data_IF_111982519577
#
_entry.id   IF_111982519577
#
_cell.length_a   1.000
_cell.length_b   1.000
_cell.length_c   1.000
_cell.angle_alpha   90.00
_cell.angle_beta   90.00
_cell.angle_gamma   90.00
#
_symmetry.space_group_name_H-M   'P 1'
#
loop_
_entity.id
_entity.type
_entity.pdbx_description
1 polymer ?
#
# COMPACT_ATOMS: atom_id res chain seq x y z
N UNK A 1 20.88 -14.82 -4.58
CA UNK A 1 20.41 -13.68 -4.50
C UNK A 1 21.04 -12.54 -5.39
N UNK A 2 20.76 -12.08 -5.70
CA UNK A 2 21.54 -10.65 -6.43
C UNK A 2 21.96 -9.78 -5.64
N UNK A 3 22.77 -8.58 -5.71
CA UNK A 3 23.00 -7.88 -4.50
C UNK A 3 22.93 -6.63 -5.80
N UNK A 4 22.17 -5.65 -5.04
CA UNK A 4 21.97 -4.74 -5.93
C UNK A 4 22.48 -2.99 -4.52
N UNK A 5 23.52 -3.43 -4.23
CA UNK A 5 24.07 -1.94 -3.63
C UNK A 5 24.26 -1.18 -3.95
N UNK A 6 24.84 -0.40 -4.77
CA UNK A 6 24.54 0.54 -5.84
C UNK A 6 23.40 1.34 -6.26
N UNK A 7 22.54 0.63 -6.28
CA UNK A 7 21.31 0.89 -6.59
C UNK A 7 20.45 1.64 -5.10
N UNK A 8 20.06 -0.03 -4.03
CA UNK A 8 19.72 0.30 -3.04
C UNK A 8 20.09 1.62 -2.18
N UNK A 9 21.40 2.22 -1.81
CA UNK A 9 22.46 2.72 -1.45
C UNK A 9 22.10 4.66 -2.36
N UNK A 10 21.13 4.20 -3.50
CA UNK A 10 21.41 6.14 -4.18
C UNK A 10 19.76 5.99 -3.91
N UNK A 11 18.73 5.64 -3.33
CA UNK A 11 17.69 5.54 -3.19
C UNK A 11 17.10 6.37 -1.89
N UNK A 12 16.15 6.69 -2.27
CA UNK A 12 16.00 8.01 -1.20
C UNK A 12 15.11 7.00 0.18
N UNK A 13 15.87 7.43 1.49
CA UNK A 13 15.10 6.91 2.80
C UNK A 13 13.00 7.38 2.42
N UNK A 14 12.40 6.33 2.59
CA UNK A 14 11.18 5.90 2.61
C UNK A 14 10.30 5.94 4.23
N UNK A 15 9.99 7.28 4.46
CA UNK A 15 8.60 7.28 5.66
C UNK A 15 7.00 7.21 5.44
N UNK A 16 6.44 6.74 6.51
CA UNK A 16 5.22 6.21 6.67
C UNK A 16 4.36 7.88 6.60
N UNK A 17 5.15 8.50 7.13
CA UNK A 17 4.92 10.06 7.99
C UNK A 17 5.13 10.69 6.84
N UNK A 18 6.34 10.48 6.15
CA UNK A 18 6.53 11.75 5.09
C UNK A 18 6.02 11.98 3.46
N UNK A 19 7.10 12.91 2.71
CA UNK A 19 6.26 13.14 1.48
C UNK A 19 6.95 11.67 0.91
N UNK A 20 6.69 11.28 -0.27
CA UNK A 20 6.96 10.16 -1.25
C UNK A 20 8.10 11.41 -2.48
N UNK A 21 9.26 10.96 -1.76
CA UNK A 21 10.57 11.59 -2.86
C UNK A 21 10.61 11.28 -4.14
N UNK A 22 10.39 10.19 -4.63
CA UNK A 22 10.32 9.82 -5.69
C UNK A 22 9.09 8.83 -6.26
N UNK A 23 8.35 9.11 -7.52
CA UNK A 23 7.22 8.50 -7.69
C UNK A 23 8.21 6.83 -8.58
N UNK A 24 7.10 5.88 -8.66
CA UNK A 24 7.23 4.29 -9.22
C UNK A 24 8.26 4.09 -10.53
N UNK A 25 7.48 5.28 -11.46
CA UNK A 25 7.91 5.49 -12.24
C UNK A 25 9.87 5.98 -12.84
N UNK A 26 9.74 7.15 -12.14
CA UNK A 26 11.61 7.28 -11.46
C UNK A 26 12.01 5.91 -10.98
N UNK A 27 11.54 5.36 -10.02
CA UNK A 27 12.48 3.91 -9.35
C UNK A 27 12.24 3.15 -10.42
N UNK A 28 11.37 2.56 -11.07
CA UNK A 28 11.28 1.75 -12.11
C UNK A 28 12.66 1.68 -13.39
N UNK A 29 12.94 3.40 -13.62
CA UNK A 29 13.76 3.95 -14.75
C UNK A 29 15.22 3.99 -13.43
N UNK A 30 15.54 3.86 -12.27
CA UNK A 30 16.66 3.65 -11.30
C UNK A 30 16.59 2.09 -11.75
N UNK A 31 15.79 1.27 -12.02
CA UNK A 31 15.82 -0.21 -12.04
C UNK A 31 16.27 -0.67 -12.93
N UNK A 32 15.88 -0.13 -14.21
CA UNK A 32 15.72 -0.51 -15.69
C UNK A 32 17.53 -1.05 -15.60
N UNK A 33 18.69 -0.58 -15.80
CA UNK A 33 19.89 -1.18 -16.02
C UNK A 33 20.70 -1.54 -14.86
N UNK A 34 20.14 -1.93 -13.65
CA UNK A 34 20.71 -2.34 -12.30
C UNK A 34 20.00 -3.54 -11.96
N UNK A 35 19.44 -3.80 -12.21
CA UNK A 35 18.44 -5.30 -11.74
C UNK A 35 18.73 -6.46 -13.06
N UNK A 36 18.13 -7.39 -12.18
CA UNK A 36 18.44 -8.03 -13.21
C UNK A 36 16.90 -8.68 -14.18
N UNK A 37 16.85 -8.49 -15.26
CA UNK A 37 15.79 -9.01 -15.99
C UNK A 37 14.19 -9.24 -15.65
N UNK A 38 14.58 -10.66 -15.40
CA UNK A 38 13.28 -11.43 -14.36
C UNK A 38 13.26 -9.93 -12.99
N UNK A 39 13.65 -10.04 -12.59
CA UNK A 39 13.17 -8.74 -11.21
C UNK A 39 12.94 -7.89 -11.90
N UNK A 40 13.26 -6.75 -13.25
CA UNK A 40 12.57 -5.38 -13.41
C UNK A 40 11.20 -5.99 -14.19
N UNK A 41 10.87 -7.57 -14.92
CA UNK A 41 9.59 -7.67 -15.18
C UNK A 41 8.58 -7.91 -13.93
N UNK A 42 9.00 -8.75 -13.05
CA UNK A 42 8.05 -8.23 -11.41
C UNK A 42 8.27 -7.22 -11.05
N UNK A 43 9.18 -6.49 -11.00
CA UNK A 43 8.85 -4.91 -10.34
C UNK A 43 8.11 -4.10 -11.16
N UNK A 44 8.23 -4.27 -12.51
CA UNK A 44 6.90 -3.45 -13.70
C UNK A 44 6.00 -3.95 -13.58
N UNK A 45 5.72 -5.16 -13.07
CA UNK A 45 4.28 -5.23 -12.90
C UNK A 45 3.31 -5.48 -11.51
N UNK A 46 4.41 -5.33 -10.72
CA UNK A 46 4.03 -5.23 -9.09
C UNK A 46 2.81 -4.53 -8.77
N UNK A 47 1.85 -5.18 -7.64
CA UNK A 47 1.13 -4.11 -7.13
C UNK A 47 0.58 -4.56 -5.74
N UNK A 48 0.06 -4.47 -4.97
CA UNK A 48 0.20 -4.63 -3.68
C UNK A 48 -0.63 -6.03 -3.37
N UNK A 49 -1.12 -6.35 -4.33
CA UNK A 49 -2.36 -8.00 -4.04
C UNK A 49 -1.38 -9.13 -4.62
N UNK A 50 0.11 -8.37 -5.85
CA UNK A 50 0.84 -9.71 -6.14
C UNK A 50 1.11 -10.18 -5.52
N UNK A 51 1.55 -11.72 -5.88
CA UNK A 51 1.76 -13.01 -5.26
C UNK A 51 3.08 -13.62 -5.48
N UNK A 52 3.74 -12.78 -6.32
CA UNK A 52 5.03 -13.50 -7.18
C UNK A 52 6.38 -12.58 -7.17
N UNK A 53 7.48 -13.13 -6.43
CA UNK A 53 8.89 -12.18 -6.11
C UNK A 53 8.91 -12.47 -4.90
N UNK A 54 10.48 -12.09 -4.59
CA UNK A 54 10.65 -11.86 -3.27
C UNK A 54 10.06 -11.04 -2.58
N UNK A 55 9.99 -11.71 -1.13
CA UNK A 55 9.59 -10.89 -0.25
C UNK A 55 7.75 -11.27 -0.39
N UNK A 56 7.43 -10.89 -1.84
CA UNK A 56 5.88 -10.68 -1.99
C UNK A 56 4.98 -11.41 -1.95
N UNK A 57 5.94 -12.82 -1.50
CA UNK A 57 4.85 -13.95 -0.91
C UNK A 57 4.03 -13.80 0.91
N UNK A 58 5.24 -13.43 1.35
CA UNK A 58 5.22 -13.12 2.55
C UNK A 58 4.26 -12.10 3.10
N UNK A 59 4.66 -10.58 1.97
CA UNK A 59 3.60 -9.83 1.67
C UNK A 59 2.60 -10.01 1.40
N UNK A 60 2.12 -10.75 0.36
CA UNK A 60 0.77 -11.32 0.19
C UNK A 60 0.05 -11.75 1.46
N UNK A 61 0.46 -12.91 1.62
CA UNK A 61 0.06 -13.13 3.11
C UNK A 61 -0.55 -11.95 3.92
N UNK A 62 0.26 -11.38 4.41
CA UNK A 62 0.24 -10.20 5.90
C UNK A 62 -1.36 -9.24 5.18
N UNK A 63 -0.92 -8.85 3.54
CA UNK A 63 -1.83 -8.11 3.14
C UNK A 63 -3.57 -8.50 3.08
N UNK A 64 -3.55 -9.67 2.68
CA UNK A 64 -4.35 -11.00 2.82
C UNK A 64 -5.23 -10.85 3.70
N UNK A 65 -4.61 -11.06 4.94
CA UNK A 65 -4.90 -10.51 6.35
C UNK A 65 -5.52 -9.68 6.49
N UNK A 66 -4.61 -8.61 6.59
CA UNK A 66 -5.13 -7.09 6.82
C UNK A 66 -6.55 -6.99 5.77
N UNK A 67 -6.55 -7.13 4.60
CA UNK A 67 -8.04 -6.99 3.96
C UNK A 67 -8.91 -7.40 4.57
N UNK A 68 -8.70 -9.25 4.80
CA UNK A 68 -9.79 -9.62 5.13
C UNK A 68 -10.59 -9.21 6.76
N UNK A 69 -10.15 -8.83 7.18
CA UNK A 69 -9.96 -8.17 8.74
C UNK A 69 -10.68 -6.74 8.47
N UNK A 70 -10.16 -6.42 7.69
CA UNK A 70 -10.82 -5.02 7.31
C UNK A 70 -12.39 -4.60 6.77
N UNK A 71 -12.39 -5.91 5.96
CA UNK A 71 -13.96 -6.24 5.26
C UNK A 71 -14.74 -6.74 6.18
N UNK A 72 -14.22 -7.30 7.37
CA UNK A 72 -14.57 -8.49 8.31
C UNK A 72 -15.43 -7.23 9.03
N UNK A 73 -14.65 -6.34 9.75
CA UNK A 73 -15.09 -5.16 10.50
C UNK A 73 -16.08 -4.08 10.36
N UNK A 74 -15.90 -3.72 8.94
CA UNK A 74 -16.74 -2.71 8.04
C UNK A 74 -18.18 -3.64 7.71
N UNK A 75 -18.17 -4.88 7.40
CA UNK A 75 -19.35 -5.45 7.16
C UNK A 75 -19.95 -5.85 8.73
N UNK A 76 -19.24 -5.88 9.93
CA UNK A 76 -20.44 -6.25 11.09
C UNK A 76 -20.66 -4.44 11.22
N UNK A 77 -19.98 -3.40 11.38
CA UNK A 77 -20.16 -2.03 11.13
C UNK A 77 -21.34 -1.45 10.61
N UNK A 78 -22.06 -2.56 9.01
CA UNK A 78 -22.44 -1.56 8.67
C UNK A 78 -24.23 -3.18 8.80
N UNK A 79 -24.12 -3.67 9.55
CA UNK A 79 -24.84 -4.85 10.14
C UNK A 79 -25.16 -6.03 9.25
N UNK A 80 -23.85 -5.85 8.40
CA UNK A 80 -24.12 -6.82 7.62
C UNK A 80 -23.28 -8.52 7.74
N UNK A 81 -23.90 -9.74 7.40
CA UNK A 81 -23.17 -10.71 8.17
C UNK A 81 -21.54 -11.07 7.00
N UNK A 82 -20.31 -11.32 7.40
CA UNK A 82 -19.83 -12.21 6.96
C UNK A 82 -19.26 -13.27 6.98
N UNK A 83 -19.19 -14.14 5.89
CA UNK A 83 -19.43 -15.60 5.57
C UNK A 83 -17.94 -16.20 5.68
N UNK A 84 -17.33 -15.89 5.32
CA UNK A 84 -15.41 -16.29 5.32
C UNK A 84 -15.21 -16.32 6.84
N UNK A 85 -14.62 -17.84 6.98
CA UNK A 85 -13.87 -17.93 8.31
C UNK A 85 -12.42 -17.83 7.94
N UNK A 86 -11.54 -16.86 8.97
CA UNK A 86 -10.53 -16.57 8.85
C UNK A 86 -9.62 -16.73 9.87
N UNK A 87 -8.39 -17.03 10.36
CA UNK A 87 -7.99 -16.97 11.01
C UNK A 87 -7.66 -15.50 11.82
N UNK A 88 -8.18 -15.24 12.59
CA UNK A 88 -7.96 -13.77 13.60
C UNK A 88 -6.48 -13.43 13.78
N UNK A 89 -6.03 -12.48 13.86
CA UNK A 89 -4.54 -11.98 14.12
C UNK A 89 -4.89 -10.77 15.06
N UNK A 90 -4.61 -10.65 16.50
CA UNK A 90 -5.00 -10.08 17.60
C UNK A 90 -4.20 -8.65 17.13
N UNK A 91 -3.52 -8.24 16.86
CA UNK A 91 -2.41 -7.23 16.23
C UNK A 91 -3.39 -7.03 15.52
N UNK A 92 -3.47 -7.28 14.12
CA UNK A 92 -4.04 -7.10 12.66
C UNK A 92 -5.96 -6.30 13.54
N UNK A 93 -6.51 -7.15 14.36
CA UNK A 93 -7.93 -6.69 14.84
C UNK A 93 -7.79 -5.52 15.28
N UNK A 94 -6.68 -5.45 16.34
CA UNK A 94 -6.80 -3.98 16.93
C UNK A 94 -6.24 -2.77 15.86
N UNK A 95 -5.48 -2.80 15.41
CA UNK A 95 -5.10 -1.95 13.92
C UNK A 95 -6.06 -1.37 13.26
N UNK A 96 -6.65 -2.46 13.03
CA UNK A 96 -8.27 -2.21 11.98
C UNK A 96 -9.14 -1.69 12.73
N UNK A 97 -9.56 -1.80 13.89
CA UNK A 97 -10.15 -1.12 14.69
C UNK A 97 -10.06 0.02 15.10
N UNK A 98 -8.98 0.18 15.27
CA UNK A 98 -8.08 1.75 15.61
C UNK A 98 -8.22 2.90 14.11
N UNK A 99 -7.66 2.52 13.38
CA UNK A 99 -8.71 2.85 11.76
C UNK A 99 -9.56 3.08 11.57
N UNK A 100 -10.64 2.03 11.83
CA UNK A 100 -12.24 2.34 11.86
C UNK A 100 -12.85 3.29 12.75
N UNK A 101 -12.36 3.48 14.03
CA UNK A 101 -12.41 4.37 14.61
C UNK A 101 -11.98 6.07 14.89
N UNK A 102 -11.04 6.23 13.21
CA UNK A 102 -9.94 7.78 13.13
C UNK A 102 -11.35 8.56 12.66
N UNK A 103 -11.30 9.71 12.72
CA UNK A 103 -11.95 10.70 12.74
C UNK A 103 -12.10 10.96 11.17
N UNK A 104 -11.35 10.80 10.82
CA UNK A 104 -11.44 11.00 8.71
C UNK A 104 -10.62 9.63 8.12
N UNK A 105 -11.14 9.57 7.12
CA UNK A 105 -10.48 8.57 5.99
C UNK A 105 -8.99 8.54 6.17
N UNK A 106 -8.31 9.96 6.03
CA UNK A 106 -7.06 10.10 5.20
C UNK A 106 -6.05 9.63 7.02
N UNK A 107 -6.41 9.74 8.16
CA UNK A 107 -6.23 9.59 9.66
C UNK A 107 -6.19 7.73 9.56
N UNK A 108 -8.08 7.26 9.21
CA UNK A 108 -7.41 5.99 8.83
C UNK A 108 -6.40 5.31 7.97
N UNK A 109 -6.11 5.82 6.65
CA UNK A 109 -4.90 5.51 6.06
C UNK A 109 -3.68 5.36 6.74
N UNK A 110 -3.42 6.95 7.88
CA UNK A 110 -2.13 6.60 8.09
C UNK A 110 -2.07 5.80 8.80
N UNK A 111 -2.73 5.52 9.74
CA UNK A 111 -2.79 4.25 10.90
C UNK A 111 -2.72 3.07 10.37
N UNK A 112 -3.45 2.38 8.91
CA UNK A 112 -3.10 1.42 8.35
C UNK A 112 -1.76 1.35 7.91
N UNK A 113 -0.58 2.60 7.36
CA UNK A 113 0.17 2.60 6.30
C UNK A 113 1.69 2.52 7.54
N UNK A 114 1.20 3.42 8.24
CA UNK A 114 2.02 2.64 9.68
C UNK A 114 2.35 1.40 9.90
N UNK A 115 1.87 0.73 10.34
CA UNK A 115 1.73 -0.66 10.72
C UNK A 115 2.01 -1.64 9.51
N UNK A 116 1.41 -1.33 8.18
CA UNK A 116 2.45 -1.66 7.23
C UNK A 116 3.24 -1.38 6.78
N UNK A 117 4.00 -0.27 6.80
CA UNK A 117 5.81 -0.28 6.92
C UNK A 117 6.21 -0.72 8.11
N UNK A 118 5.60 -1.26 9.28
CA UNK A 118 6.97 -1.39 10.27
C UNK A 118 6.42 -3.16 9.70
N UNK A 119 5.40 -4.02 9.60
CA UNK A 119 5.66 -5.61 8.58
C UNK A 119 6.38 -5.45 7.77
N UNK A 120 6.70 -4.30 6.95
CA UNK A 120 7.38 -4.54 6.17
C UNK A 120 8.91 -4.68 6.27
N UNK A 121 9.31 -3.72 7.24
CA UNK A 121 10.68 -3.44 7.86
C UNK A 121 11.05 -5.12 8.54
N UNK A 122 9.86 -5.52 9.31
CA UNK A 122 9.72 -7.17 9.78
C UNK A 122 10.15 -8.05 9.01
N UNK A 123 9.62 -8.07 8.09
CA UNK A 123 9.38 -8.83 7.17
C UNK A 123 11.35 -8.87 6.26
N UNK A 124 11.40 -7.71 5.82
CA UNK A 124 12.85 -7.50 5.29
C UNK A 124 13.85 -7.87 6.30
N UNK A 125 13.47 -7.33 7.36
CA UNK A 125 14.52 -8.51 8.93
C UNK A 125 15.97 -7.97 8.84
N UNK A 126 16.81 -8.72 8.71
CA UNK A 126 18.27 -8.67 8.44
C UNK A 126 19.21 -8.66 7.05
N UNK A 127 17.88 -8.25 5.78
CA UNK A 127 18.59 -8.75 4.71
C UNK A 127 18.78 -6.91 4.21
N UNK A 128 19.91 -6.49 3.52
CA UNK A 128 20.90 -5.56 2.68
C UNK A 128 21.24 -6.05 1.60
N UNK A 129 20.50 -4.50 1.08
CA UNK A 129 20.99 -4.46 -0.45
C UNK A 129 20.86 -5.61 -1.54
N UNK A 130 19.80 -6.71 -1.19
CA UNK A 130 19.33 -7.96 -2.20
C UNK A 130 18.01 -7.72 -2.70
N UNK A 131 17.41 -8.81 -3.16
CA UNK A 131 16.36 -8.53 -3.58
C UNK A 131 14.90 -8.42 -2.81
N UNK A 132 15.16 -8.76 -1.78
CA UNK A 132 14.25 -8.56 -0.35
C UNK A 132 13.80 -7.00 -0.67
N UNK A 133 15.26 -6.33 0.19
CA UNK A 133 15.53 -5.06 0.41
C UNK A 133 14.63 -3.87 -0.75
N UNK A 134 15.08 -4.70 -2.77
CA UNK A 134 14.68 -3.76 -3.39
C UNK A 134 12.91 -4.16 -3.69
N UNK A 135 12.36 -4.94 -3.27
CA UNK A 135 10.85 -5.57 -3.03
C UNK A 135 10.10 -4.89 -2.22
N UNK A 136 10.73 -4.90 -0.63
CA UNK A 136 10.24 -4.00 0.09
C UNK A 136 10.37 -2.66 -0.34
N UNK A 137 10.99 -1.94 -0.69
CA UNK A 137 11.34 -0.25 -1.35
C UNK A 137 10.17 -0.35 -2.33
N UNK A 138 10.12 -1.26 -3.52
CA UNK A 138 9.07 -1.13 -4.23
C UNK A 138 7.23 -1.24 -3.21
N UNK A 139 7.17 -2.45 -2.20
CA UNK A 139 5.88 -2.02 -1.78
C UNK A 139 5.64 -0.76 -1.28
N UNK A 140 6.92 -0.21 -0.53
CA UNK A 140 6.56 0.77 -0.10
C UNK A 140 5.90 1.93 -0.49
N UNK A 141 7.05 2.09 -1.94
CA UNK A 141 6.67 3.20 -2.49
C UNK A 141 4.77 3.06 -2.95
N UNK A 142 4.46 1.72 -3.41
CA UNK A 142 3.30 1.70 -3.91
C UNK A 142 2.07 1.73 -2.36
N UNK A 143 2.68 1.89 -1.31
CA UNK A 143 1.98 2.01 0.07
C UNK A 143 1.69 3.72 -0.18
N UNK A 144 2.47 4.66 -0.55
CA UNK A 144 2.70 5.86 -0.17
C UNK A 144 1.91 6.40 -1.75
N UNK A 145 2.06 5.59 -3.24
CA UNK A 145 0.99 5.78 -3.77
C UNK A 145 -0.17 5.92 -3.67
N UNK A 146 -1.06 5.01 -2.72
CA UNK A 146 -2.03 4.48 -2.35
C UNK A 146 -2.68 5.90 -1.38
N UNK A 147 -1.84 6.16 -0.61
CA UNK A 147 -1.75 7.27 0.41
C UNK A 147 -2.18 8.34 -0.48
N UNK A 148 -1.41 8.83 -1.65
CA UNK A 148 -1.41 9.97 -2.40
C UNK A 148 -2.85 10.17 -3.06
N UNK A 149 -3.79 9.47 -2.99
CA UNK A 149 -4.95 9.21 -3.29
C UNK A 149 -5.73 10.35 -2.54
N UNK A 150 -5.71 10.10 -0.96
CA UNK A 150 -6.49 11.14 -0.25
C UNK A 150 -5.93 12.25 0.28
N UNK A 151 -5.21 13.38 -0.97
CA UNK A 151 -5.25 14.39 -0.77
C UNK A 151 -6.14 15.22 -0.99
N UNK A 152 -6.48 16.28 0.13
CA UNK A 152 -8.00 17.02 0.23
C UNK A 152 -8.09 17.69 -1.07
N UNK A 153 -7.07 18.21 -1.67
CA UNK A 153 -7.32 19.33 -3.20
C UNK A 153 -7.96 18.26 -4.48
N UNK A 154 -7.45 17.09 -4.55
CA UNK A 154 -7.75 16.26 -5.58
C UNK A 154 -9.56 15.32 -4.71
N UNK A 155 -9.49 15.49 -3.43
CA UNK A 155 -10.77 14.74 -3.47
C UNK A 155 -11.74 15.59 -3.16
N UNK A 156 -11.49 17.12 -3.23
CA UNK A 156 -12.46 18.49 -2.99
C UNK A 156 -12.68 18.60 -4.92
N UNK A 157 -11.61 18.69 -5.58
CA UNK A 157 -12.07 18.68 -7.37
C UNK A 157 -13.01 18.00 -7.58
N UNK A 158 -12.56 16.57 -7.13
CA UNK A 158 -13.61 15.28 -7.76
C UNK A 158 -14.84 15.55 -7.38
N UNK A 159 -14.97 15.63 -5.91
CA UNK A 159 -16.50 16.12 -5.63
C UNK A 159 -17.22 17.11 -5.91
N UNK A 160 -16.19 17.97 -6.25
CA UNK A 160 -16.82 19.61 -7.10
C UNK A 160 -17.46 18.64 -9.06
N UNK A 161 -16.42 17.87 -9.00
CA UNK A 161 -16.86 17.47 -10.82
C UNK A 161 -18.08 16.70 -10.89
N UNK A 162 -18.19 15.14 -9.60
CA UNK A 162 -19.20 14.43 -9.63
C UNK A 162 -20.58 15.75 -9.10
N UNK A 163 -20.66 16.37 -8.02
CA UNK A 163 -21.69 17.28 -7.68
C UNK A 163 -22.30 18.27 -8.58
N UNK A 164 -21.45 18.73 -9.96
CA UNK A 164 -22.05 19.22 -10.55
C UNK A 164 -22.38 18.93 -11.61
N UNK A 165 -22.23 17.26 -12.11
CA UNK A 165 -22.61 16.50 -13.14
C UNK A 165 -23.68 15.50 -13.03
N UNK A 166 -24.23 15.33 -11.55
CA UNK A 166 -25.67 15.56 -10.98
C UNK A 166 -26.92 16.23 -10.66
N UNK A 167 -26.03 17.67 -10.41
CA UNK A 167 -27.09 18.82 -11.09
C UNK A 167 -27.66 18.72 -12.25
N UNK A 168 -26.63 18.81 -13.48
CA UNK A 168 -26.91 18.92 -14.74
C UNK A 168 -28.20 17.72 -15.15
N UNK A 169 -27.90 16.40 -14.37
CA UNK A 169 -28.53 15.29 -14.85
C UNK A 169 -30.47 15.64 -14.06
N UNK A 170 -30.17 16.67 -13.00
CA UNK A 170 -31.21 17.21 -12.24
C UNK A 170 -31.97 18.07 -12.88
N UNK A 171 -31.22 19.06 -13.89
CA UNK A 171 -32.12 19.90 -14.10
C UNK A 171 -32.44 20.09 -15.90
N UNK A 172 -32.18 18.79 -16.66
CA UNK A 172 -32.08 18.28 -17.80
C UNK A 172 -33.22 17.30 -17.46
N UNK A 173 -34.16 17.05 -16.15
CA UNK A 173 -35.48 16.25 -16.28
C UNK A 173 -36.19 17.32 -16.20
#
# INVERSE_FOLDING_TARGET
MASYYYLIASLPELKADGDMPITYSEFLSCCQSNVSERDFELLKNLSLSSKEGPLVEEWSRFYGMLTRELNYQRSMNLGRSYSSAYDKDGLISQVVASALSAKNPLEAERILLAYEFETLDSLVGLHMFDDYVLFGYAIKLKLLERLSCFEQEKGKAEFKSLFDGIQQRVYSL
#
